data_IF_853540319790
#
_entry.id   IF_853540319790
#
_cell.length_a   1.000
_cell.length_b   1.000
_cell.length_c   1.000
_cell.angle_alpha   90.00
_cell.angle_beta   90.00
_cell.angle_gamma   90.00
#
_symmetry.space_group_name_H-M   'P 1'
#
loop_
_entity.id
_entity.type
_entity.pdbx_description
1 polymer ?
#
# COMPACT_ATOMS: atom_id res chain seq x y z
N UNK A 1 3.10 5.14 16.52
CA UNK A 1 3.87 4.66 16.06
C UNK A 1 3.91 3.15 15.98
N UNK A 2 4.24 2.16 14.79
CA UNK A 2 3.53 1.04 15.07
C UNK A 2 4.42 0.48 16.13
N UNK A 3 5.56 0.63 16.90
CA UNK A 3 6.38 0.14 18.03
C UNK A 3 5.42 0.03 19.09
N UNK A 4 4.46 1.28 19.26
CA UNK A 4 3.81 0.65 20.44
C UNK A 4 2.64 -0.33 20.55
N UNK A 5 2.38 -0.47 19.46
CA UNK A 5 1.65 -1.98 19.38
C UNK A 5 2.39 -3.51 19.80
N UNK A 6 3.79 -3.36 19.90
CA UNK A 6 4.62 -4.52 20.02
C UNK A 6 4.20 -5.56 21.88
N UNK A 7 3.47 -4.46 22.96
CA UNK A 7 3.40 -5.43 24.26
C UNK A 7 2.28 -6.10 23.41
N UNK A 8 1.26 -5.86 22.82
CA UNK A 8 0.07 -6.59 22.00
C UNK A 8 0.46 -7.77 20.99
N UNK A 9 0.75 -7.36 20.64
CA UNK A 9 1.41 -8.50 18.97
C UNK A 9 1.77 -9.16 19.45
N UNK A 10 3.21 -9.11 20.47
CA UNK A 10 4.47 -10.02 20.42
C UNK A 10 5.10 -9.85 19.43
N UNK A 11 5.71 -11.31 19.44
CA UNK A 11 6.32 -12.10 18.55
C UNK A 11 5.60 -12.26 17.36
N UNK A 12 4.32 -12.72 17.57
CA UNK A 12 3.43 -13.27 16.19
C UNK A 12 3.43 -12.19 14.91
N UNK A 13 3.28 -12.70 13.77
CA UNK A 13 3.18 -12.08 12.50
C UNK A 13 2.37 -11.43 12.78
N UNK A 14 2.38 -10.01 11.84
CA UNK A 14 0.69 -9.26 12.38
C UNK A 14 0.70 -8.01 10.38
N UNK A 15 -0.67 -7.79 10.38
CA UNK A 15 -1.58 -6.96 9.59
C UNK A 15 -0.90 -5.36 9.92
N UNK A 16 -0.27 -4.28 8.69
CA UNK A 16 -0.85 -3.26 9.10
C UNK A 16 -1.34 -2.59 7.82
N UNK A 17 -2.38 -2.03 8.41
CA UNK A 17 -3.30 -1.47 7.19
C UNK A 17 -3.22 0.59 7.81
N UNK A 18 -3.18 0.96 6.65
CA UNK A 18 -3.18 2.69 7.08
C UNK A 18 -4.38 2.74 6.35
N UNK A 19 -4.98 3.91 7.06
CA UNK A 19 -6.79 3.99 6.53
C UNK A 19 -6.64 4.67 6.11
N UNK A 20 -5.99 5.53 5.33
CA UNK A 20 -6.01 6.55 4.02
C UNK A 20 -6.61 6.09 2.57
N UNK A 21 -5.70 4.99 2.72
CA UNK A 21 -6.11 4.14 0.66
C UNK A 21 -6.76 3.42 1.28
N UNK A 22 -8.09 3.57 0.58
CA UNK A 22 -8.91 2.73 0.20
C UNK A 22 -9.09 1.77 -1.13
N UNK A 23 -8.58 0.61 -0.70
CA UNK A 23 -8.90 -0.72 -1.62
C UNK A 23 -10.20 -0.73 -2.45
N UNK A 24 -10.38 -0.69 -3.63
CA UNK A 24 -12.03 -0.69 -3.94
C UNK A 24 -12.34 -2.57 -4.27
N UNK A 25 -12.69 -3.50 -3.21
CA UNK A 25 -12.85 -4.59 -3.80
C UNK A 25 -13.98 -4.67 -4.68
N UNK A 26 -14.69 -3.69 -5.38
CA UNK A 26 -15.75 -4.17 -6.59
C UNK A 26 -14.76 -4.24 -7.84
N UNK A 27 -13.58 -3.65 -7.78
CA UNK A 27 -12.89 -3.54 -9.01
C UNK A 27 -11.58 -4.61 -9.17
N UNK A 28 -11.46 -5.40 -7.71
CA UNK A 28 -10.13 -6.29 -7.14
C UNK A 28 -10.62 -7.62 -7.91
N UNK A 29 -9.96 -8.40 -8.61
CA UNK A 29 -10.33 -9.57 -8.78
C UNK A 29 -10.45 -10.60 -7.49
N UNK A 30 -11.33 -11.26 -7.79
CA UNK A 30 -12.08 -11.91 -6.37
C UNK A 30 -11.46 -13.37 -6.17
N UNK A 31 -10.64 -13.62 -6.30
CA UNK A 31 -9.70 -14.94 -6.28
C UNK A 31 -8.44 -14.13 -6.03
N UNK A 32 -7.95 -12.99 -5.76
CA UNK A 32 -6.36 -12.57 -5.65
C UNK A 32 -6.77 -11.58 -5.07
N UNK A 33 -8.06 -11.27 -3.51
CA UNK A 33 -8.41 -10.16 -3.09
C UNK A 33 -6.91 -9.60 -2.17
N UNK A 34 -6.40 -8.67 -2.40
CA UNK A 34 -5.20 -7.94 -2.03
C UNK A 34 -4.66 -8.51 -0.77
N UNK A 35 -5.13 -8.08 0.45
CA UNK A 35 -4.43 -8.13 1.56
C UNK A 35 -4.93 -9.97 2.02
N UNK A 36 -5.39 -10.83 1.16
CA UNK A 36 -6.25 -11.99 1.78
C UNK A 36 -4.85 -12.68 0.87
N UNK A 37 -4.64 -12.13 -0.41
CA UNK A 37 -3.79 -13.02 -1.25
C UNK A 37 -1.97 -12.92 -0.67
N UNK A 38 -2.04 -11.46 0.22
CA UNK A 38 -0.51 -11.61 0.73
C UNK A 38 -0.68 -12.37 2.52
N UNK A 39 -1.66 -12.37 2.62
CA UNK A 39 -1.76 -13.17 3.69
C UNK A 39 -1.17 -14.85 3.55
N UNK A 40 -2.15 -15.24 2.65
CA UNK A 40 -1.65 -16.67 2.15
C UNK A 40 -0.03 -17.02 1.75
N UNK A 41 0.50 -15.66 0.75
CA UNK A 41 1.60 -16.04 0.39
C UNK A 41 2.37 -15.86 1.27
N UNK A 42 2.18 -14.83 2.59
CA UNK A 42 3.13 -15.12 4.28
C UNK A 42 3.21 -16.08 4.81
N UNK A 43 1.56 -17.05 4.61
CA UNK A 43 1.48 -18.40 5.78
C UNK A 43 2.35 -19.42 4.55
N UNK A 44 2.73 -19.56 3.34
CA UNK A 44 3.29 -20.31 2.08
C UNK A 44 4.57 -20.29 2.06
N UNK A 45 5.39 -19.06 2.30
CA UNK A 45 6.68 -18.08 2.49
C UNK A 45 7.45 -18.15 3.87
N UNK A 46 6.45 -17.71 4.67
CA UNK A 46 6.69 -16.78 5.64
C UNK A 46 7.64 -15.18 5.42
N UNK A 47 7.59 -15.07 4.11
CA UNK A 47 8.26 -13.74 4.03
C UNK A 47 7.25 -12.30 4.24
N UNK A 48 7.74 -11.11 4.99
CA UNK A 48 6.85 -10.16 4.62
C UNK A 48 6.78 -10.19 3.32
N UNK A 49 5.07 -9.20 3.48
CA UNK A 49 4.78 -8.75 2.04
C UNK A 49 4.37 -7.29 2.23
N UNK A 50 4.61 -6.77 0.67
CA UNK A 50 3.71 -5.28 0.51
C UNK A 50 3.44 -5.17 -0.32
N UNK A 51 2.02 -4.56 -0.09
CA UNK A 51 1.48 -4.36 -1.31
C UNK A 51 1.97 -3.22 -2.47
N UNK A 52 1.90 -2.91 -3.45
CA UNK A 52 2.59 -2.14 -4.51
C UNK A 52 0.93 -1.93 -5.69
N UNK A 53 1.10 -0.33 -5.79
CA UNK A 53 0.42 0.13 -6.79
C UNK A 53 1.47 0.80 -8.15
N UNK A 54 1.15 0.65 -9.48
CA UNK A 54 1.55 1.33 -10.33
C UNK A 54 1.09 2.69 -9.92
N UNK A 55 2.16 3.75 -10.50
CA UNK A 55 1.44 5.31 -10.41
C UNK A 55 2.12 6.08 -11.46
N UNK A 56 1.92 6.31 -12.26
CA UNK A 56 1.95 8.14 -13.48
C UNK A 56 1.82 8.82 -12.36
N UNK A 57 3.05 9.59 -12.82
CA UNK A 57 3.50 10.87 -12.48
C UNK A 57 4.47 11.19 -11.44
N UNK A 58 4.38 11.83 -10.95
CA UNK A 58 5.11 12.35 -9.35
C UNK A 58 5.08 11.76 -8.16
N UNK A 59 5.86 10.90 -7.77
CA UNK A 59 6.02 9.81 -6.99
C UNK A 59 7.04 10.32 -5.65
N UNK A 60 7.46 11.81 -5.19
CA UNK A 60 7.98 12.30 -4.50
C UNK A 60 7.35 12.55 -3.10
N UNK A 61 5.91 12.13 -3.24
CA UNK A 61 4.97 12.22 -1.62
C UNK A 61 4.98 10.84 -0.91
N UNK A 62 4.92 9.45 -1.77
CA UNK A 62 5.14 8.55 -1.72
C UNK A 62 6.35 7.32 -1.57
N UNK A 63 5.87 6.15 -0.72
CA UNK A 63 7.22 5.16 -0.65
C UNK A 63 7.67 4.52 -1.56
N UNK A 64 8.61 4.48 -2.81
CA UNK A 64 8.96 4.04 -3.94
C UNK A 64 9.57 2.65 -3.68
N UNK A 65 8.57 1.51 -4.30
CA UNK A 65 9.47 0.14 -4.23
C UNK A 65 10.24 -0.09 -5.60
N UNK A 66 11.57 -0.39 -5.61
CA UNK A 66 11.83 -1.56 -6.29
C UNK A 66 11.89 -2.93 -6.35
N UNK A 67 11.61 -3.31 -7.30
CA UNK A 67 11.64 -5.07 -7.35
C UNK A 67 13.03 -5.62 -8.25
N UNK A 68 13.35 -6.70 -7.54
CA UNK A 68 13.96 -7.58 -8.82
C UNK A 68 13.63 -7.82 -9.88
N UNK A 69 12.14 -8.51 -9.99
CA UNK A 69 11.73 -8.50 -11.26
C UNK A 69 10.40 -7.90 -11.51
N UNK A 70 10.40 -7.11 -12.96
CA UNK A 70 9.31 -6.01 -12.87
C UNK A 70 7.74 -6.72 -12.56
N UNK A 71 6.63 -5.95 -11.71
CA UNK A 71 5.59 -6.48 -11.34
C UNK A 71 4.80 -5.84 -12.93
N UNK A 72 4.52 -6.73 -13.83
CA UNK A 72 3.93 -6.13 -14.94
C UNK A 72 2.45 -6.59 -15.43
N UNK A 73 2.13 -7.44 -14.09
CA UNK A 73 0.47 -7.74 -14.24
C UNK A 73 0.30 -8.25 -13.05
N UNK A 74 -1.11 -7.97 -12.41
CA UNK A 74 -2.00 -7.99 -11.25
C UNK A 74 -1.52 -8.90 -10.63
N UNK A 75 -1.32 -9.11 -9.29
CA UNK A 75 -0.99 -9.91 -8.16
C UNK A 75 0.36 -11.10 -8.82
N UNK A 76 0.85 -10.35 -9.25
CA UNK A 76 2.37 -10.46 -9.59
C UNK A 76 3.01 -10.22 -8.49
N UNK A 77 4.22 -10.99 -7.99
CA UNK A 77 5.01 -11.03 -6.65
C UNK A 77 6.60 -10.86 -6.90
N UNK A 78 6.84 -9.69 -6.97
CA UNK A 78 8.80 -9.74 -6.70
C UNK A 78 9.16 -9.57 -5.43
N UNK A 79 10.40 -9.90 -5.54
CA UNK A 79 11.51 -9.50 -3.91
C UNK A 79 11.45 -7.96 -4.39
N UNK A 80 11.40 -7.39 -2.90
CA UNK A 80 12.01 -6.33 -3.07
C UNK A 80 13.60 -6.00 -2.76
N UNK A 81 14.47 -4.61 -4.00
CA UNK A 81 15.36 -4.92 -3.68
C UNK A 81 16.24 -3.45 -3.23
N UNK A 82 14.64 -1.92 -3.36
CA UNK A 82 15.06 -1.12 -2.88
C UNK A 82 13.75 -0.73 -1.72
N UNK A 83 13.93 0.34 -0.90
CA UNK A 83 11.98 0.81 -0.70
C UNK A 83 12.84 1.81 0.18
N UNK A 84 11.98 3.18 -0.43
CA UNK A 84 12.49 4.77 -0.16
C UNK A 84 11.65 5.39 0.14
N UNK A 85 11.36 6.18 1.22
CA UNK A 85 10.50 6.96 1.81
C UNK A 85 10.22 8.48 0.61
N UNK A 86 9.73 8.76 0.69
CA UNK A 86 9.46 10.31 -0.37
C UNK A 86 10.46 10.84 -0.98
N UNK A 87 11.25 10.48 -1.87
CA UNK A 87 12.70 10.71 -2.46
C UNK A 87 12.28 12.20 -3.30
N UNK A 88 13.58 12.63 -3.06
CA UNK A 88 13.65 13.94 -3.61
C UNK A 88 13.81 14.46 -5.13
N UNK A 89 14.34 13.02 -5.67
CA UNK A 89 14.28 12.76 -7.24
C UNK A 89 13.49 11.57 -7.87
N UNK A 90 12.51 11.36 -7.30
CA UNK A 90 12.04 9.76 -7.97
C UNK A 90 12.17 9.26 -9.25
N UNK A 91 12.08 10.43 -10.34
CA UNK A 91 12.16 9.78 -11.44
C UNK A 91 13.51 9.32 -11.93
N UNK A 92 14.55 9.40 -10.51
CA UNK A 92 15.85 8.41 -10.70
C UNK A 92 15.93 7.20 -10.20
N UNK A 93 14.76 6.84 -9.75
CA UNK A 93 14.69 5.19 -9.13
C UNK A 93 14.40 4.40 -10.01
N UNK A 94 13.83 4.84 -11.01
CA UNK A 94 13.59 3.48 -12.50
C UNK A 94 12.44 2.38 -12.03
N UNK A 95 11.79 3.11 -11.20
CA UNK A 95 10.89 2.76 -10.82
C UNK A 95 8.76 3.61 -10.75
N UNK A 96 8.16 3.07 -11.22
CA UNK A 96 7.02 3.68 -11.14
C UNK A 96 5.38 2.95 -9.95
N UNK A 97 6.27 1.71 -9.28
CA UNK A 97 5.59 1.56 -7.90
C UNK A 97 5.67 1.98 -6.41
N UNK A 98 4.21 2.67 -6.32
CA UNK A 98 4.13 2.78 -4.91
C UNK A 98 3.64 1.78 -3.65
N UNK A 99 4.30 1.62 -2.40
CA UNK A 99 2.93 0.95 -1.25
C UNK A 99 2.28 1.74 -0.79
N UNK A 100 1.48 1.03 -1.12
CA UNK A 100 -0.39 1.09 -1.08
C UNK A 100 -1.04 0.64 0.65
N UNK A 101 0.06 1.07 1.56
CA UNK A 101 -0.05 0.94 3.04
C UNK A 101 -0.71 -0.15 3.33
N UNK A 102 -0.60 -1.46 2.57
CA UNK A 102 -0.87 -2.95 3.21
C UNK A 102 0.53 -3.65 3.58
N UNK A 103 0.51 -3.99 4.58
CA UNK A 103 1.82 -5.20 5.01
C UNK A 103 1.27 -6.13 5.45
N UNK A 104 2.07 -7.73 5.50
CA UNK A 104 2.00 -8.27 6.24
C UNK A 104 3.53 -8.42 6.69
N UNK A 105 3.59 -8.57 8.03
CA UNK A 105 5.05 -8.19 8.82
C UNK A 105 5.36 -9.25 9.38
N UNK A 106 6.34 -10.00 9.68
CA UNK A 106 7.44 -11.11 9.99
C UNK A 106 7.75 -10.20 11.57
N UNK A 107 7.95 -11.44 13.05
CA UNK A 107 8.45 -10.46 13.91
C UNK A 107 9.43 -9.85 13.90
N UNK A 108 10.61 -10.00 12.86
CA UNK A 108 12.15 -9.50 12.60
C UNK A 108 11.61 -7.76 12.65
N UNK A 109 10.62 -7.41 11.48
CA UNK A 109 10.89 -6.27 11.74
C UNK A 109 11.01 -5.18 13.24
N UNK A 110 10.33 -5.83 14.39
CA UNK A 110 10.48 -5.04 15.55
C UNK A 110 12.21 -4.81 15.79
N UNK A 111 13.28 -5.68 15.54
CA UNK A 111 14.30 -5.37 15.52
C UNK A 111 15.21 -3.99 14.89
N UNK A 112 14.42 -4.17 13.56
CA UNK A 112 15.10 -2.96 12.80
C UNK A 112 14.22 -1.82 12.60
N UNK A 113 12.74 -1.44 13.47
CA UNK A 113 11.98 -0.45 13.50
C UNK A 113 13.03 0.11 15.57
N UNK A 114 13.56 -0.86 16.07
CA UNK A 114 13.88 0.05 17.12
C UNK A 114 15.64 -0.01 16.87
N UNK A 115 15.87 -0.38 15.53
CA UNK A 115 17.26 0.77 14.96
C UNK A 115 16.77 1.62 14.47
N UNK A 116 16.29 1.94 13.58
CA UNK A 116 15.58 2.65 12.49
C UNK A 116 15.36 4.27 13.44
N UNK A 117 16.74 5.13 13.19
CA UNK A 117 16.81 6.42 13.76
C UNK A 117 15.56 7.56 12.60
N UNK A 118 14.73 8.06 13.28
CA UNK A 118 14.14 9.37 12.84
C UNK A 118 14.73 10.02 11.55
N UNK A 119 14.19 10.00 10.44
CA UNK A 119 14.25 10.01 9.21
C UNK A 119 13.29 11.00 8.37
N UNK A 120 13.01 10.81 7.35
CA UNK A 120 12.40 12.52 7.32
C UNK A 120 11.06 12.91 7.97
N UNK A 121 11.30 13.88 8.09
CA UNK A 121 10.43 15.14 9.35
C UNK A 121 10.60 14.75 10.41
N UNK A 122 11.98 13.68 11.17
CA UNK A 122 12.14 13.60 12.54
C UNK A 122 11.44 12.18 12.85
N UNK A 123 10.70 11.76 12.24
CA UNK A 123 9.98 10.03 12.34
C UNK A 123 10.47 9.08 12.14
N UNK A 124 10.74 8.40 12.38
CA UNK A 124 10.69 6.72 12.57
C UNK A 124 9.91 6.30 10.98
N UNK A 125 10.19 5.60 10.04
CA UNK A 125 10.20 5.47 9.32
C UNK A 125 9.33 4.06 8.96
N UNK A 126 8.19 3.28 9.30
CA UNK A 126 7.85 2.32 8.65
C UNK A 126 8.77 1.38 7.25
N UNK A 127 8.69 1.99 6.24
CA UNK A 127 9.90 1.98 5.03
C UNK A 127 11.10 2.00 5.33
N UNK A 128 11.68 2.52 6.17
CA UNK A 128 13.27 2.63 6.17
C UNK A 128 13.77 1.24 7.08
N UNK A 129 12.52 0.78 7.99
CA UNK A 129 12.71 -0.68 8.88
C UNK A 129 12.49 -1.82 7.55
N UNK A 130 11.16 -1.83 6.90
CA UNK A 130 11.22 -2.39 6.02
C UNK A 130 12.16 -2.51 4.57
N UNK A 131 13.08 -1.68 4.48
CA UNK A 131 13.71 -1.62 3.59
C UNK A 131 15.15 -2.45 4.25
N UNK A 132 15.58 -2.06 5.93
CA UNK A 132 16.59 -2.66 6.30
C UNK A 132 15.95 -4.15 6.51
N UNK A 133 14.68 -4.41 6.82
CA UNK A 133 14.28 -6.20 6.64
C UNK A 133 14.86 -6.42 5.03
N UNK A 134 14.86 -5.71 4.27
CA UNK A 134 14.86 -6.66 2.84
C UNK A 134 15.82 -6.48 2.45
N UNK A 135 17.13 -6.64 2.98
CA UNK A 135 18.85 -6.14 2.93
C UNK A 135 19.01 -7.79 3.81
N UNK A 136 18.60 -7.99 4.76
CA UNK A 136 18.11 -9.01 5.90
C UNK A 136 17.82 -10.25 5.14
N UNK A 137 17.14 -10.36 4.83
CA UNK A 137 15.72 -11.49 4.52
C UNK A 137 15.04 -11.22 3.37
N UNK A 138 14.42 -11.60 2.67
CA UNK A 138 13.49 -11.57 1.58
C UNK A 138 11.94 -11.25 1.74
N UNK A 139 11.76 -10.03 1.29
CA UNK A 139 10.79 -9.54 1.40
C UNK A 139 9.89 -9.19 -0.06
N UNK A 140 8.88 -9.37 0.22
CA UNK A 140 8.09 -9.41 -1.38
C UNK A 140 7.50 -8.28 -1.41
N UNK A 141 7.43 -7.51 -2.78
CA UNK A 141 6.15 -6.66 -3.32
C UNK A 141 5.12 -7.35 -3.98
N UNK A 142 3.95 -7.26 -3.58
CA UNK A 142 2.82 -7.98 -5.23
C UNK A 142 2.19 -6.94 -5.33
N UNK A 143 2.15 -6.77 -6.36
CA UNK A 143 1.05 -5.99 -7.40
C UNK A 143 -0.39 -5.86 -7.16
N UNK A 144 -0.95 -5.04 -6.68
CA UNK A 144 -2.61 -5.13 -6.52
C UNK A 144 -3.09 -5.42 -7.57
N UNK A 145 -4.47 -5.92 -7.29
CA UNK A 145 -5.56 -6.08 -8.19
C UNK A 145 -6.59 -4.67 -8.04
N UNK A 146 -7.03 -4.70 -9.11
CA UNK A 146 -8.23 -3.45 -8.88
C UNK A 146 -7.65 -1.94 -8.39
N UNK A 147 -8.94 -0.66 -8.25
CA UNK A 147 -8.52 0.38 -7.85
C UNK A 147 -8.26 0.84 -6.29
N UNK A 148 -7.66 1.68 -6.29
CA UNK A 148 -7.42 2.43 -4.95
C UNK A 148 -7.45 4.03 -4.44
N UNK A 149 -8.21 4.44 -4.27
CA UNK A 149 -7.90 5.77 -3.20
C UNK A 149 -7.37 6.45 -2.59
N UNK A 150 -6.43 7.52 -3.07
CA UNK A 150 -5.53 7.81 -1.69
C UNK A 150 -6.63 9.12 -1.17
N UNK A 151 -7.60 8.65 0.02
CA UNK A 151 -7.93 9.77 0.47
C UNK A 151 -7.38 10.72 1.44
N UNK A 152 -6.19 10.20 1.64
CA UNK A 152 -5.41 11.19 2.64
C UNK A 152 -5.39 13.04 1.58
N UNK A 153 -5.48 12.61 0.41
CA UNK A 153 -5.57 13.93 -0.82
C UNK A 153 -7.22 14.28 -0.94
N UNK A 154 -7.30 15.62 -1.20
CA UNK A 154 -8.76 15.81 -1.56
C UNK A 154 -9.50 14.85 -2.71
N UNK A 155 -8.84 15.02 -3.82
CA UNK A 155 -8.91 14.71 -5.35
C UNK A 155 -9.28 13.09 -4.81
N UNK A 156 -8.74 12.10 -4.53
CA UNK A 156 -8.62 10.98 -3.87
C UNK A 156 -9.90 10.18 -3.20
N UNK A 157 -10.32 11.63 -2.49
CA UNK A 157 -11.53 11.37 -1.23
C UNK A 157 -12.66 11.66 -2.48
N UNK A 158 -12.96 12.49 -2.97
CA UNK A 158 -13.88 13.25 -3.82
C UNK A 158 -13.65 11.95 -5.05
N UNK A 159 -12.82 11.27 -5.31
CA UNK A 159 -12.90 10.14 -6.14
C UNK A 159 -13.57 8.79 -5.80
N UNK A 160 -13.42 8.91 -4.80
CA UNK A 160 -13.71 7.82 -3.51
C UNK A 160 -15.49 7.61 -3.45
N UNK A 161 -15.59 9.16 -2.73
CA UNK A 161 -17.42 9.13 -2.62
C UNK A 161 -18.26 9.29 -3.90
N UNK A 162 -17.65 9.55 -5.15
CA UNK A 162 -18.46 9.69 -6.04
C UNK A 162 -18.70 7.95 -6.45
N UNK A 163 -17.34 7.15 -6.08
CA UNK A 163 -17.29 6.26 -7.10
C UNK A 163 -18.68 4.84 -5.83
N UNK A 164 -18.52 5.22 -4.58
CA UNK A 164 -18.97 4.47 -3.69
C UNK A 164 -20.29 5.36 -3.96
N UNK A 165 -20.95 6.20 -4.09
CA UNK A 165 -21.96 6.68 -3.94
C UNK A 165 -22.96 6.36 -5.61
N UNK A 166 -22.27 6.42 -6.19
CA UNK A 166 -23.34 5.87 -7.45
C UNK A 166 -23.08 4.63 -7.22
N UNK A 167 -22.75 3.68 -6.68
CA UNK A 167 -22.43 2.24 -6.49
C UNK A 167 -23.42 1.64 -5.14
N UNK A 168 -24.01 2.77 -4.55
CA UNK A 168 -24.91 2.32 -3.17
C UNK A 168 -25.90 1.88 -4.03
N UNK A 169 -26.72 0.62 -3.13
CA UNK A 169 -27.94 -0.10 -3.71
C UNK A 169 -29.16 0.31 -3.02
N UNK A 170 -28.69 1.22 -2.43
CA UNK A 170 -30.29 2.28 -2.11
C UNK A 170 -30.42 3.77 -2.92
N UNK A 171 -29.09 4.57 -2.86
CA UNK A 171 -29.07 5.99 -2.89
C UNK A 171 -28.25 5.98 -4.43
N UNK A 172 -27.55 5.52 -4.68
CA UNK A 172 -27.23 5.18 -6.66
C UNK A 172 -27.87 6.00 -7.71
N UNK A 173 -28.68 5.91 -7.51
CA UNK A 173 -29.31 6.30 -8.88
C UNK A 173 -30.24 7.54 -8.47
N UNK A 174 -30.12 7.84 -7.49
CA UNK A 174 -30.30 8.98 -7.32
C UNK A 174 -29.33 9.91 -7.10
N UNK A 175 -28.48 9.52 -6.78
CA UNK A 175 -27.23 9.95 -6.55
C UNK A 175 -26.71 10.57 -7.74
N UNK A 176 -26.37 9.38 -8.96
CA UNK A 176 -26.57 9.70 -10.65
C UNK A 176 -26.81 11.14 -11.26
N UNK A 177 -28.39 10.89 -10.77
CA UNK A 177 -29.22 12.16 -11.49
C UNK A 177 -29.10 13.53 -11.12
N UNK A 178 -28.69 13.10 -9.70
CA UNK A 178 -28.37 14.71 -9.00
C UNK A 178 -26.71 15.04 -9.56
N UNK A 179 -26.10 13.91 -9.66
CA UNK A 179 -24.54 14.27 -9.73
C UNK A 179 -24.77 15.15 -11.54
N UNK A 180 -25.55 14.39 -12.16
CA UNK A 180 -25.25 14.99 -13.70
C UNK A 180 -26.17 15.88 -13.77
N UNK A 181 -27.21 16.25 -12.78
CA UNK A 181 -27.46 17.63 -12.82
C UNK A 181 -27.12 18.83 -12.16
N UNK A 182 -26.05 18.75 -11.57
CA UNK A 182 -24.91 19.49 -11.01
C UNK A 182 -24.13 19.78 -12.76
N UNK A 183 -23.78 18.50 -13.07
CA UNK A 183 -22.73 18.52 -14.46
C UNK A 183 -22.93 19.73 -15.80
N UNK A 184 -24.56 19.34 -15.53
CA UNK A 184 -25.57 20.59 -16.77
C UNK A 184 -25.67 21.90 -16.47
N UNK A 185 -24.72 22.46 -15.72
CA UNK A 185 -24.78 24.03 -15.32
C UNK A 185 -23.40 24.49 -15.44
#
# INVERSE_FOLDING_TARGET
SILCARPVVGDNPFVVVLPDIILDNATADPLRYNLAAMVARFNETGRSQVLAKRMKGDLSEYSVIKTKEPLDSEGKVSRIVDFIEKPDQPQTLESDLMAVGRYVLNAEIWAELEKTEPGAWERIQLTDAIAELAKKQSVDAMLMTGESYDCGKKMGYMQAFVQYGLRNLKEGAKFRERVLSLLSH
#
